data_IF_894412716507
#
_entry.id   IF_894412716507
#
_cell.length_a   1.000
_cell.length_b   1.000
_cell.length_c   1.000
_cell.angle_alpha   90.00
_cell.angle_beta   90.00
_cell.angle_gamma   90.00
#
_symmetry.space_group_name_H-M   'P 1'
#
loop_
_entity.id
_entity.type
_entity.pdbx_description
1 polymer ?
#
# COMPACT_ATOMS: atom_id res chain seq x y z
N UNK A 1 6.95 0.34 5.36
CA UNK A 1 6.37 1.12 3.78
C UNK A 1 6.92 0.70 3.03
N UNK A 2 6.26 -0.08 1.88
CA UNK A 2 6.94 -0.15 0.61
C UNK A 2 6.66 0.62 -0.38
N UNK A 3 7.74 1.28 -0.92
CA UNK A 3 7.59 2.31 -2.18
C UNK A 3 8.32 1.70 -3.28
N UNK A 4 7.54 1.78 -4.79
CA UNK A 4 8.23 2.37 -5.91
C UNK A 4 7.72 3.05 -6.87
N UNK A 5 8.73 3.66 -8.16
CA UNK A 5 8.54 4.64 -8.70
C UNK A 5 8.00 3.79 -10.19
N UNK A 6 6.63 4.16 -10.62
CA UNK A 6 5.84 3.34 -11.62
C UNK A 6 5.98 4.37 -12.63
N UNK A 7 5.31 4.27 -14.04
CA UNK A 7 4.71 4.99 -14.92
C UNK A 7 2.77 4.98 -14.61
N UNK A 8 2.51 6.71 -14.47
CA UNK A 8 1.18 6.70 -14.85
C UNK A 8 1.09 5.86 -15.54
N UNK A 9 -0.44 4.70 -15.35
CA UNK A 9 -1.14 4.19 -16.30
C UNK A 9 -1.80 5.25 -17.49
N UNK A 10 -1.99 6.41 -17.52
CA UNK A 10 -2.98 6.98 -17.74
C UNK A 10 -2.30 8.32 -18.48
N UNK A 11 -1.52 9.12 -17.87
CA UNK A 11 -0.63 9.89 -18.06
C UNK A 11 1.20 9.77 -18.46
N UNK A 12 1.12 8.67 -18.11
CA UNK A 12 2.63 7.68 -18.62
C UNK A 12 3.80 8.73 -17.66
N UNK A 13 3.66 9.60 -17.04
CA UNK A 13 4.74 10.48 -15.99
C UNK A 13 4.76 9.45 -14.71
N UNK A 14 6.45 9.29 -14.67
CA UNK A 14 6.67 8.80 -13.28
C UNK A 14 5.84 9.30 -11.80
N UNK A 15 5.40 8.15 -11.17
CA UNK A 15 4.63 8.38 -10.11
C UNK A 15 4.92 7.46 -8.53
N UNK A 16 5.36 7.69 -7.73
CA UNK A 16 5.39 6.95 -6.30
C UNK A 16 4.31 6.14 -6.15
N UNK A 17 4.69 5.11 -5.97
CA UNK A 17 3.78 4.20 -5.29
C UNK A 17 3.79 3.42 -3.62
N UNK A 18 2.45 3.24 -3.12
CA UNK A 18 3.27 2.54 -2.14
C UNK A 18 2.35 1.56 -1.57
N UNK A 19 2.63 0.83 -0.38
CA UNK A 19 1.83 -0.33 0.04
C UNK A 19 2.43 -0.45 1.34
N UNK A 20 1.71 -0.83 2.46
CA UNK A 20 2.27 -1.74 3.72
C UNK A 20 2.49 -2.95 3.71
N UNK A 21 3.71 -3.14 3.77
CA UNK A 21 4.51 -4.53 3.78
C UNK A 21 4.91 -4.94 5.08
N UNK A 22 4.28 -6.07 5.71
CA UNK A 22 4.75 -6.38 7.04
C UNK A 22 5.32 -7.25 7.02
N UNK A 23 6.68 -7.65 7.91
CA UNK A 23 7.30 -7.97 8.42
C UNK A 23 7.29 -9.13 9.28
N UNK A 24 6.92 -8.80 10.31
CA UNK A 24 5.96 -9.45 11.24
C UNK A 24 4.48 -8.70 12.27
N UNK A 25 3.48 -9.38 12.01
CA UNK A 25 2.30 -8.96 12.49
C UNK A 25 1.13 -9.62 12.72
N UNK A 26 0.03 -9.78 12.45
CA UNK A 26 -1.55 -10.48 13.00
C UNK A 26 -2.27 -10.10 11.77
N UNK A 27 -3.21 -11.05 11.27
CA UNK A 27 -4.26 -10.68 10.35
C UNK A 27 -5.34 -11.39 11.27
N UNK A 28 -6.83 -10.76 11.69
CA UNK A 28 -7.10 -11.55 12.20
C UNK A 28 -7.09 -12.28 13.57
N UNK A 29 -5.85 -11.85 14.13
CA UNK A 29 -5.47 -12.77 15.57
C UNK A 29 -4.68 -13.77 15.16
N UNK A 30 -4.23 -13.67 14.22
CA UNK A 30 -3.37 -15.20 13.46
C UNK A 30 -1.42 -13.73 13.66
N UNK A 31 -1.00 -14.38 14.36
CA UNK A 31 1.06 -14.42 13.44
C UNK A 31 1.08 -14.59 12.11
N UNK A 32 1.49 -13.77 11.62
CA UNK A 32 2.31 -14.18 10.41
C UNK A 32 3.29 -12.86 10.09
N UNK A 33 4.48 -13.39 8.92
CA UNK A 33 5.50 -12.93 8.53
C UNK A 33 5.15 -12.35 6.94
N UNK A 34 6.42 -11.66 6.56
CA UNK A 34 6.47 -11.54 5.30
C UNK A 34 4.66 -10.99 3.96
N UNK A 35 4.33 -10.47 4.48
CA UNK A 35 2.79 -10.01 4.36
C UNK A 35 2.69 -8.89 3.84
N UNK A 36 1.77 -8.38 2.62
CA UNK A 36 1.44 -7.14 2.39
C UNK A 36 -0.16 -6.90 2.04
N UNK A 37 -0.29 -5.54 2.87
CA UNK A 37 -2.16 -5.38 2.84
C UNK A 37 -2.38 -4.58 1.77
N UNK A 38 -3.90 -5.06 0.96
CA UNK A 38 -4.02 -4.07 0.27
C UNK A 38 -5.44 -4.12 0.29
N UNK A 39 -6.22 -3.13 -0.21
CA UNK A 39 -7.65 -3.05 0.02
C UNK A 39 -7.98 -2.64 1.31
N UNK A 40 -7.49 -2.02 1.64
CA UNK A 40 -7.61 -0.94 2.92
C UNK A 40 -8.50 0.26 3.61
N UNK A 41 -9.78 0.15 4.15
CA UNK A 41 -10.83 1.06 3.96
C UNK A 41 -10.86 1.50 5.24
N UNK A 42 -10.09 0.96 6.72
CA UNK A 42 -9.93 1.89 7.68
C UNK A 42 -8.50 1.82 8.07
N UNK A 43 -7.97 2.93 8.59
CA UNK A 43 -6.52 2.91 9.36
C UNK A 43 -6.39 3.64 10.60
N UNK A 44 -5.54 3.55 12.01
CA UNK A 44 -5.81 4.11 12.60
C UNK A 44 -4.60 5.52 12.73
N UNK A 45 -4.95 6.36 13.87
CA UNK A 45 -4.37 7.68 13.90
C UNK A 45 -3.14 7.66 13.49
N UNK A 46 -1.89 6.38 13.74
CA UNK A 46 -0.81 6.58 14.15
C UNK A 46 -0.36 6.33 12.44
N UNK A 47 -0.94 5.32 12.17
CA UNK A 47 -0.42 5.03 10.47
C UNK A 47 -0.99 6.17 10.00
N UNK A 48 -2.05 7.09 9.85
CA UNK A 48 -2.37 7.51 9.12
C UNK A 48 -1.18 9.11 8.85
N UNK A 49 -0.70 9.29 10.00
CA UNK A 49 0.56 10.53 10.45
C UNK A 49 1.41 9.65 9.67
N UNK A 50 2.02 8.77 9.92
CA UNK A 50 3.04 8.10 9.03
C UNK A 50 2.66 8.26 7.92
N UNK A 51 2.22 8.33 7.01
CA UNK A 51 1.51 8.37 5.58
C UNK A 51 1.83 9.89 5.08
N UNK A 52 1.58 10.74 5.92
CA UNK A 52 1.97 12.23 5.69
C UNK A 52 2.69 11.97 4.51
N UNK A 53 4.04 11.57 4.07
CA UNK A 53 4.78 11.85 2.91
C UNK A 53 4.11 11.45 1.63
N UNK A 54 3.24 10.71 1.95
CA UNK A 54 2.44 9.80 0.47
C UNK A 54 0.94 10.40 0.25
N UNK A 55 0.93 11.85 0.19
CA UNK A 55 -0.92 12.40 0.09
C UNK A 55 -1.38 11.57 -1.28
N UNK A 56 -0.53 10.92 -1.93
CA UNK A 56 -1.77 10.63 -3.38
C UNK A 56 -1.76 9.12 -2.84
N UNK A 57 -1.39 8.06 -1.66
CA UNK A 57 -1.63 7.34 -1.13
C UNK A 57 -3.24 7.67 -0.04
N UNK A 58 -4.40 7.53 -0.97
CA UNK A 58 -5.67 8.64 -0.22
C UNK A 58 -7.43 7.45 -0.81
N UNK A 59 -8.40 7.74 -0.04
CA UNK A 59 -9.47 7.02 -0.42
C UNK A 59 -9.63 7.31 -1.24
N UNK A 60 -10.22 6.46 -2.26
CA UNK A 60 -10.66 6.26 -3.55
C UNK A 60 -12.55 6.08 -3.40
N UNK A 61 -13.03 6.88 -3.95
CA UNK A 61 -14.66 6.35 -4.50
C UNK A 61 -14.81 5.47 -5.23
N UNK A 62 -14.24 5.10 -5.96
CA UNK A 62 -14.74 3.73 -7.11
C UNK A 62 -14.39 2.46 -6.22
N UNK A 63 -14.65 2.56 -5.23
CA UNK A 63 -14.01 1.28 -4.33
C UNK A 63 -15.39 -0.05 -3.96
N UNK A 64 -15.05 -0.79 -3.90
CA UNK A 64 -16.17 -1.75 -3.71
C UNK A 64 -16.94 -1.96 -2.26
N UNK A 65 -16.49 -0.77 -1.05
CA UNK A 65 -16.36 -0.28 -0.23
C UNK A 65 -17.38 1.21 0.02
N UNK A 66 -18.37 1.03 0.64
CA UNK A 66 -18.78 2.48 0.78
C UNK A 66 -18.15 3.60 1.23
N UNK A 67 -17.46 3.15 1.80
CA UNK A 67 -16.76 4.13 2.44
C UNK A 67 -15.39 4.70 1.80
N UNK A 68 -15.44 4.41 0.48
CA UNK A 68 -14.21 4.19 -0.22
C UNK A 68 -12.83 3.25 0.11
N UNK A 69 -11.59 3.05 -0.85
CA UNK A 69 -10.66 2.22 -0.49
C UNK A 69 -9.66 3.21 -1.07
N UNK A 70 -8.33 3.27 0.76
CA UNK A 70 -7.12 4.03 0.34
C UNK A 70 -6.22 3.19 -1.00
N UNK A 71 -6.14 4.12 -1.82
CA UNK A 71 -5.46 3.40 -3.06
C UNK A 71 -4.37 4.59 -3.48
N UNK A 72 -3.32 4.06 -4.65
CA UNK A 72 -2.47 4.88 -4.79
C UNK A 72 -3.15 6.13 -6.06
N UNK A 73 -2.55 6.72 -5.94
CA UNK A 73 -3.11 8.05 -7.39
C UNK A 73 -1.79 8.38 -8.10
N UNK A 74 -2.29 8.83 -9.05
CA UNK A 74 -1.02 9.76 -9.96
C UNK A 74 -0.38 11.04 -9.24
N UNK A 75 0.70 11.28 -8.87
CA UNK A 75 0.93 12.62 -8.44
C UNK A 75 0.80 13.86 -9.17
N UNK A 76 0.64 13.49 -10.82
CA UNK A 76 0.76 14.34 -12.10
C UNK A 76 -0.92 14.35 -12.68
N UNK A 77 -1.51 13.25 -12.43
CA UNK A 77 -2.92 13.39 -12.98
C UNK A 77 -4.13 12.97 -12.32
N UNK A 78 -3.89 12.37 -10.86
CA UNK A 78 -4.56 12.15 -10.36
C UNK A 78 -5.40 10.77 -10.34
N UNK A 79 -4.78 10.30 -11.41
CA UNK A 79 -5.69 8.97 -11.89
C UNK A 79 -5.66 7.51 -10.64
N UNK A 80 -5.98 7.03 -10.65
CA UNK A 80 -5.99 5.63 -9.27
C UNK A 80 -5.43 4.90 -10.59
N UNK A 81 -4.09 4.55 -9.28
CA UNK A 81 -3.46 3.02 -9.80
C UNK A 81 -3.33 2.16 -8.63
N UNK A 82 -4.13 0.68 -9.56
CA UNK A 82 -4.67 0.01 -9.45
C UNK A 82 -4.07 -1.41 -8.10
N UNK A 83 -4.57 -1.61 -7.41
CA UNK A 83 -3.64 -2.21 -6.58
C UNK A 83 -3.73 -3.71 -7.46
N UNK A 84 -4.39 -4.46 -8.13
CA UNK A 84 -4.65 -5.43 -8.83
C UNK A 84 -3.20 -5.42 -9.47
N UNK A 85 -2.84 -4.04 -10.04
CA UNK A 85 -1.57 -4.00 -11.38
C UNK A 85 -0.52 -3.85 -10.10
N UNK A 86 -0.67 -3.56 -9.04
CA UNK A 86 0.49 -3.07 -8.28
C UNK A 86 0.90 -4.48 -7.31
N UNK A 87 0.16 -5.00 -7.27
CA UNK A 87 0.57 -6.22 -6.01
C UNK A 87 0.06 -7.73 -7.05
N UNK A 88 -0.30 -7.60 -7.81
CA UNK A 88 -0.95 -9.00 -8.50
C UNK A 88 -0.43 -9.79 -9.79
N UNK A 89 -0.33 -9.03 -10.51
CA UNK A 89 0.57 -9.25 -11.80
C UNK A 89 2.00 -9.66 -11.66
N UNK A 90 2.35 -10.76 -12.40
CA UNK A 90 3.82 -10.75 -12.11
C UNK A 90 4.48 -9.44 -12.94
N UNK A 91 5.60 -9.39 -12.27
CA UNK A 91 6.35 -7.97 -12.77
C UNK A 91 6.04 -6.75 -11.71
N UNK A 92 4.75 -6.75 -11.78
CA UNK A 92 4.38 -5.78 -10.63
C UNK A 92 5.23 -5.19 -9.08
N UNK A 93 5.48 -3.74 -8.95
CA UNK A 93 6.58 -4.12 -8.19
C UNK A 93 6.16 -3.89 -6.50
N UNK A 94 5.22 -4.37 -6.45
CA UNK A 94 4.47 -4.74 -5.13
C UNK A 94 3.82 -6.62 -5.05
N UNK A 95 4.51 -7.26 -6.37
CA UNK A 95 3.67 -9.13 -6.56
C UNK A 95 5.09 -9.62 -5.47
N UNK A 96 6.08 -9.74 -5.54
CA UNK A 96 7.00 -10.34 -4.50
C UNK A 96 7.88 -9.43 -3.81
N UNK A 97 7.61 -8.64 -2.82
CA UNK A 97 8.78 -8.08 -2.31
C UNK A 97 9.88 -8.22 -1.46
N UNK A 98 9.52 -9.44 -0.86
CA UNK A 98 10.92 -9.98 -0.41
C UNK A 98 12.27 -9.86 -1.68
N UNK A 99 11.57 -10.70 -3.20
CA UNK A 99 12.38 -11.36 -4.09
C UNK A 99 12.65 -10.22 -4.69
N UNK A 100 12.10 -8.55 -4.76
CA UNK A 100 12.43 -7.53 -5.60
C UNK A 100 14.15 -7.38 -6.03
N UNK A 101 14.41 -7.12 -6.99
CA UNK A 101 15.62 -6.38 -7.51
C UNK A 101 16.01 -5.26 -6.14
N UNK A 102 16.98 -5.02 -5.76
CA UNK A 102 17.56 -3.98 -5.17
C UNK A 102 17.60 -2.66 -6.05
N UNK A 103 16.87 -1.59 -5.04
CA UNK A 103 16.01 -0.72 -5.57
C UNK A 103 15.28 -0.05 -6.24
N UNK A 104 14.35 -1.47 -6.47
CA UNK A 104 13.42 -1.45 -7.28
C UNK A 104 11.83 -0.59 -6.08
N UNK A 105 12.19 -1.59 -5.00
CA UNK A 105 11.20 -1.34 -3.79
C UNK A 105 12.06 -0.42 -2.60
N UNK A 106 11.57 0.25 -2.12
CA UNK A 106 12.33 1.10 -0.71
C UNK A 106 11.58 1.07 0.28
N UNK A 107 11.78 0.16 1.67
CA UNK A 107 11.69 0.21 2.78
C UNK A 107 11.94 0.85 3.20
N UNK A 108 10.52 1.96 4.15
CA UNK A 108 10.57 3.02 5.16
C UNK A 108 9.82 1.93 6.70
N UNK A 109 10.61 1.83 7.69
CA UNK A 109 10.15 1.32 8.43
C UNK A 109 9.23 1.66 9.39
N UNK A 110 7.95 1.69 9.51
CA UNK A 110 6.69 2.29 10.52
C UNK A 110 7.48 1.81 12.00
N UNK A 111 7.11 3.03 12.61
CA UNK A 111 7.53 3.33 13.89
C UNK A 111 6.28 2.89 14.71
N UNK A 112 6.31 2.13 15.90
CA UNK A 112 5.43 1.14 16.65
C UNK A 112 4.51 0.46 16.07
N UNK A 113 2.95 0.39 16.86
CA UNK A 113 2.66 -0.77 16.41
C UNK A 113 1.66 0.09 15.53
N UNK A 114 0.69 -0.31 14.35
CA UNK A 114 -0.17 0.77 13.67
C UNK A 114 -1.13 -0.49 13.03
N UNK A 115 -2.30 -0.06 13.33
CA UNK A 115 -3.55 -1.05 13.23
C UNK A 115 -4.39 -0.84 11.89
N UNK A 116 -4.74 -1.36 10.86
CA UNK A 116 -5.91 -1.20 9.77
C UNK A 116 -6.64 -2.01 9.44
N UNK A 117 -7.70 -2.05 8.79
CA UNK A 117 -8.56 -2.75 8.19
C UNK A 117 -8.95 -2.84 6.64
N UNK A 118 -9.45 -3.82 6.34
CA UNK A 118 -9.77 -4.10 4.53
C UNK A 118 -10.71 -5.26 5.05
N UNK A 119 -10.67 -6.18 4.35
CA UNK A 119 -11.31 -7.83 4.14
C UNK A 119 -10.77 -7.95 5.45
N UNK A 120 -9.64 -8.15 6.15
CA UNK A 120 -9.60 -9.19 7.62
C UNK A 120 -9.03 -7.60 8.12
N UNK A 121 -8.72 -7.83 9.69
CA UNK A 121 -7.81 -7.15 10.77
C UNK A 121 -6.17 -7.07 10.68
N UNK A 122 -5.94 -5.99 10.45
CA UNK A 122 -4.00 -5.89 10.51
C UNK A 122 -3.98 -5.74 11.69
N UNK A 123 -2.54 -5.69 12.30
CA UNK A 123 -1.47 -5.63 12.92
C UNK A 123 -0.84 -5.94 12.96
N UNK A 124 0.26 -4.01 12.28
CA UNK A 124 1.77 -4.53 12.10
C UNK A 124 2.59 -3.73 12.69
N UNK A 125 3.58 -4.59 13.51
CA UNK A 125 4.87 -4.59 14.72
C UNK A 125 6.04 -4.44 13.64
#
# INVERSE_FOLDING_TARGET
MAAATISCRRCHADTEVICVHCETGTVSGEALTQFTVSGIWALDGELARQLGPWPTFRKSAAAEHEEGVFANHCSHCGALQDDMHLHSEPGAPFFDIPRAAAGVVRLTPLVGTVRLSGDEHFVVE
#
